data_IF_723707278128
#
_entry.id   IF_723707278128
#
_cell.length_a   1.000
_cell.length_b   1.000
_cell.length_c   1.000
_cell.angle_alpha   90.00
_cell.angle_beta   90.00
_cell.angle_gamma   90.00
#
_symmetry.space_group_name_H-M   'P 1'
#
loop_
_entity.id
_entity.type
_entity.pdbx_description
1 polymer ?
#
# COMPACT_ATOMS: atom_id res chain seq x y z
N UNK A 1 64.72 -21.47 -46.78
CA UNK A 1 63.58 -21.41 -47.03
C UNK A 1 62.08 -21.46 -45.67
N UNK A 2 62.22 -20.18 -44.87
CA UNK A 2 61.27 -19.96 -43.89
C UNK A 2 59.96 -20.49 -44.34
N UNK A 3 58.93 -21.11 -44.10
CA UNK A 3 57.88 -21.05 -43.82
C UNK A 3 57.00 -20.51 -42.75
N UNK A 4 56.52 -19.53 -43.23
CA UNK A 4 55.70 -18.60 -42.62
C UNK A 4 54.84 -19.15 -42.32
N UNK A 5 54.04 -19.65 -41.23
CA UNK A 5 52.47 -19.99 -40.88
C UNK A 5 51.61 -18.87 -40.56
N UNK A 6 50.60 -19.12 -41.54
CA UNK A 6 49.54 -17.89 -41.33
C UNK A 6 48.40 -18.46 -40.37
N UNK A 7 48.26 -17.90 -38.82
CA UNK A 7 47.86 -17.95 -38.05
C UNK A 7 46.28 -17.79 -38.70
N UNK A 8 45.15 -18.58 -37.95
CA UNK A 8 43.63 -18.29 -38.28
C UNK A 8 43.13 -16.92 -37.69
N UNK A 9 43.20 -15.72 -38.41
CA UNK A 9 41.77 -14.65 -37.92
C UNK A 9 40.38 -15.67 -37.59
N UNK A 10 40.62 -15.45 -36.04
CA UNK A 10 38.83 -16.18 -35.76
C UNK A 10 38.50 -14.40 -35.54
N UNK A 11 37.29 -14.61 -37.09
CA UNK A 11 36.42 -13.07 -37.30
C UNK A 11 35.52 -13.22 -35.72
N UNK A 12 36.07 -12.27 -35.18
CA UNK A 12 35.23 -11.05 -34.32
C UNK A 12 33.99 -10.91 -34.21
N UNK A 13 33.13 -11.47 -35.65
CA UNK A 13 32.52 -11.39 -36.06
C UNK A 13 31.16 -12.30 -35.23
N UNK A 14 31.54 -13.32 -34.97
CA UNK A 14 30.72 -14.46 -33.51
C UNK A 14 30.30 -13.69 -32.71
N UNK A 15 30.89 -12.66 -31.67
CA UNK A 15 30.57 -12.65 -30.56
C UNK A 15 29.65 -11.37 -30.32
N UNK A 16 29.04 -11.19 -31.24
CA UNK A 16 27.50 -10.27 -31.27
C UNK A 16 26.60 -10.66 -31.73
N UNK A 17 26.08 -11.56 -31.56
CA UNK A 17 24.28 -12.03 -31.27
C UNK A 17 24.11 -13.35 -30.23
N UNK A 18 24.65 -13.33 -29.23
CA UNK A 18 23.41 -13.44 -28.34
C UNK A 18 22.72 -12.99 -27.92
N UNK A 19 21.40 -13.08 -29.33
CA UNK A 19 20.02 -12.43 -28.35
C UNK A 19 19.52 -13.20 -27.56
N UNK A 20 19.83 -12.43 -25.87
CA UNK A 20 19.23 -13.04 -25.05
C UNK A 20 17.85 -13.65 -25.31
N UNK A 21 17.77 -14.78 -24.87
CA UNK A 21 16.38 -15.44 -24.74
C UNK A 21 15.66 -14.13 -23.85
N UNK A 22 14.16 -14.02 -24.03
CA UNK A 22 13.67 -12.50 -22.84
C UNK A 22 13.28 -13.56 -21.53
N UNK A 23 13.63 -12.98 -20.94
CA UNK A 23 13.53 -13.58 -19.51
C UNK A 23 11.98 -13.37 -18.86
N UNK A 24 11.33 -14.42 -18.70
CA UNK A 24 9.61 -14.29 -18.34
C UNK A 24 10.10 -13.51 -16.43
N UNK A 25 9.03 -12.89 -16.11
CA UNK A 25 9.36 -12.87 -14.32
C UNK A 25 7.89 -13.03 -14.32
N UNK A 26 7.64 -13.38 -12.64
CA UNK A 26 6.88 -13.08 -11.92
C UNK A 26 7.12 -12.14 -10.79
N UNK A 27 6.19 -11.02 -10.93
CA UNK A 27 6.23 -10.51 -9.61
C UNK A 27 5.16 -11.21 -8.65
N UNK A 28 5.73 -11.08 -7.33
CA UNK A 28 5.01 -11.68 -6.05
C UNK A 28 4.99 -10.73 -4.78
N UNK A 29 3.65 -10.60 -4.52
CA UNK A 29 3.40 -9.57 -3.63
C UNK A 29 2.98 -10.00 -2.41
N UNK A 30 3.07 -10.06 -1.64
CA UNK A 30 2.47 -10.03 0.19
C UNK A 30 2.25 -9.24 0.83
N UNK A 31 0.87 -9.48 0.99
CA UNK A 31 0.05 -8.30 1.68
C UNK A 31 -0.08 -9.17 3.17
N UNK A 32 -0.40 -7.82 4.17
CA UNK A 32 -0.57 -8.00 5.00
C UNK A 32 -1.15 -6.84 5.85
N UNK A 33 -2.32 -7.13 6.48
CA UNK A 33 -2.81 -5.59 7.65
C UNK A 33 -2.88 -6.43 8.91
N UNK A 34 -2.53 -5.24 9.64
CA UNK A 34 -2.45 -5.23 10.73
C UNK A 34 -3.24 -3.88 11.22
N UNK A 35 -4.39 -4.92 12.05
CA UNK A 35 -5.36 -3.68 12.79
C UNK A 35 -4.77 -3.25 14.17
N UNK A 36 -4.93 -2.24 14.64
CA UNK A 36 -4.76 -1.27 16.19
C UNK A 36 -6.12 -1.24 15.93
N UNK A 37 -6.79 -2.23 17.44
CA UNK A 37 -8.33 -1.66 17.68
C UNK A 37 -8.37 0.14 17.59
N UNK A 38 -9.75 0.70 17.69
CA UNK A 38 -9.79 2.03 17.42
C UNK A 38 -8.49 2.82 17.05
N UNK A 39 -7.64 2.73 16.53
CA UNK A 39 -6.55 4.16 15.84
C UNK A 39 -6.00 3.45 14.65
N UNK A 40 -6.60 2.86 13.75
CA UNK A 40 -6.46 2.59 12.42
C UNK A 40 -5.81 1.24 11.72
N UNK A 41 -5.23 1.35 10.67
CA UNK A 41 -4.87 0.18 9.90
C UNK A 41 -3.20 0.44 8.82
N UNK A 42 -2.39 -0.61 9.69
CA UNK A 42 -1.17 -0.68 8.73
C UNK A 42 -1.09 -1.76 7.79
N UNK A 43 -0.40 -1.70 6.39
CA UNK A 43 -0.95 -2.33 5.40
C UNK A 43 0.40 -2.74 4.91
N UNK A 44 1.51 -3.47 5.22
CA UNK A 44 2.81 -3.88 4.76
C UNK A 44 2.30 -4.71 3.17
N UNK A 45 3.18 -3.95 2.23
CA UNK A 45 3.72 -5.20 1.03
C UNK A 45 5.03 -5.08 0.80
N UNK A 46 4.89 -6.56 0.50
CA UNK A 46 6.54 -6.89 0.32
C UNK A 46 6.92 -7.99 -1.69
N UNK A 47 7.31 -7.44 -2.46
CA UNK A 47 7.45 -7.43 -3.13
C UNK A 47 8.23 -8.72 -3.89
N UNK A 48 8.52 -9.67 -3.67
CA UNK A 48 9.33 -10.59 -4.88
C UNK A 48 9.56 -10.00 -6.60
N UNK A 49 10.46 -10.92 -6.80
CA UNK A 49 10.62 -11.18 -8.48
C UNK A 49 11.15 -12.60 -8.79
N UNK A 50 10.47 -13.14 -9.24
CA UNK A 50 10.74 -14.69 -9.88
C UNK A 50 10.98 -14.87 -10.98
N UNK A 51 11.52 -16.13 -11.66
CA UNK A 51 12.14 -16.54 -12.88
C UNK A 51 10.67 -16.85 -13.10
N UNK A 52 9.55 -16.74 -14.31
CA UNK A 52 8.16 -17.67 -14.57
C UNK A 52 8.27 -18.73 -14.59
N UNK A 53 9.65 -19.16 -14.88
CA UNK A 53 9.91 -20.36 -15.83
C UNK A 53 10.51 -21.69 -14.60
N UNK A 54 11.58 -20.83 -13.97
CA UNK A 54 12.12 -21.80 -12.95
C UNK A 54 12.43 -21.75 -11.75
N UNK A 55 10.76 -20.53 -10.93
CA UNK A 55 10.76 -20.15 -10.19
C UNK A 55 11.70 -19.35 -9.23
N UNK A 56 12.82 -19.19 -9.56
CA UNK A 56 14.80 -19.44 -8.82
C UNK A 56 14.06 -17.95 -8.76
N UNK A 57 14.76 -16.86 -7.76
CA UNK A 57 14.55 -15.28 -7.17
C UNK A 57 15.44 -14.65 -8.71
N UNK A 58 14.97 -13.88 -9.16
CA UNK A 58 15.68 -12.79 -10.00
C UNK A 58 15.72 -10.76 -9.61
N UNK A 59 16.49 -11.02 -8.08
CA UNK A 59 16.54 -9.96 -7.27
C UNK A 59 17.56 -8.94 -8.26
N UNK A 60 18.29 -9.44 -8.93
CA UNK A 60 19.26 -8.73 -9.94
C UNK A 60 18.71 -7.90 -11.24
N UNK A 61 17.39 -8.38 -11.58
CA UNK A 61 16.83 -7.96 -12.19
C UNK A 61 15.78 -6.68 -12.40
N UNK A 62 14.94 -6.84 -11.23
CA UNK A 62 14.13 -5.87 -10.52
C UNK A 62 14.43 -5.89 -8.64
N UNK A 63 14.58 -4.85 -8.53
CA UNK A 63 14.82 -4.78 -7.08
C UNK A 63 13.44 -5.34 -5.96
N UNK A 64 13.92 -6.05 -5.39
CA UNK A 64 12.69 -6.76 -4.40
C UNK A 64 12.44 -5.08 -3.80
N UNK A 65 10.90 -5.10 -3.72
CA UNK A 65 10.72 -3.54 -2.94
C UNK A 65 9.55 -3.87 -1.92
N UNK A 66 10.01 -3.27 -0.71
CA UNK A 66 9.02 -3.17 0.63
C UNK A 66 8.86 -1.91 1.14
N UNK A 67 7.11 -2.05 0.66
CA UNK A 67 6.32 -0.67 1.05
C UNK A 67 5.72 -0.99 2.58
N UNK A 68 5.15 0.48 3.25
CA UNK A 68 4.61 0.29 4.40
C UNK A 68 3.82 1.41 3.82
N UNK A 69 2.19 0.62 4.33
CA UNK A 69 1.52 2.32 4.47
C UNK A 69 0.66 2.00 5.67
N UNK A 70 0.21 3.15 5.89
CA UNK A 70 -0.70 3.73 7.67
C UNK A 70 -1.86 4.48 6.75
N UNK A 71 -2.90 4.35 7.49
CA UNK A 71 -4.19 5.06 7.47
C UNK A 71 -4.45 5.38 8.90
N UNK A 72 -5.42 6.40 8.84
CA UNK A 72 -5.41 6.73 10.43
C UNK A 72 -7.26 6.29 10.20
N UNK A 73 -7.59 6.34 11.50
CA UNK A 73 -9.27 5.61 11.70
C UNK A 73 -9.58 6.67 10.91
N UNK A 74 -9.62 7.73 11.06
CA UNK A 74 -10.32 9.20 10.28
C UNK A 74 -10.65 8.73 8.40
N UNK A 75 -9.26 8.18 8.09
CA UNK A 75 -9.36 8.21 7.03
C UNK A 75 -9.79 7.10 6.62
N UNK A 76 -9.78 5.78 6.94
CA UNK A 76 -10.59 4.66 6.71
C UNK A 76 -11.96 5.24 7.18
N UNK A 77 -12.57 5.89 7.74
CA UNK A 77 -13.70 6.15 7.96
C UNK A 77 -14.08 7.23 6.74
N UNK A 78 -13.54 8.21 6.48
CA UNK A 78 -13.62 8.59 4.91
C UNK A 78 -14.02 7.62 4.18
N UNK A 79 -12.58 6.81 3.82
CA UNK A 79 -12.82 5.61 3.15
C UNK A 79 -14.00 4.55 2.68
N UNK A 80 -14.56 4.79 3.79
CA UNK A 80 -15.58 3.99 4.28
C UNK A 80 -14.84 2.37 5.01
N UNK A 81 -13.61 2.03 4.98
CA UNK A 81 -12.67 0.91 4.95
C UNK A 81 -12.85 0.60 6.71
N UNK A 82 -14.59 0.23 6.97
CA UNK A 82 -14.98 0.35 8.55
C UNK A 82 -14.49 -1.61 9.31
N UNK A 83 -14.58 -2.30 7.81
CA UNK A 83 -14.55 -3.40 8.14
C UNK A 83 -12.74 -4.36 7.86
N UNK A 84 -12.22 -5.41 8.41
CA UNK A 84 -11.51 -5.64 8.41
C UNK A 84 -11.26 -6.35 6.89
N UNK A 85 -12.62 -7.24 6.49
CA UNK A 85 -12.38 -7.54 5.26
C UNK A 85 -11.86 -6.23 3.64
N UNK A 86 -12.55 -5.08 4.16
CA UNK A 86 -12.68 -4.12 3.03
C UNK A 86 -10.59 -3.02 3.30
N UNK A 87 -10.37 -3.69 4.62
CA UNK A 87 -8.62 -3.28 4.99
C UNK A 87 -7.72 -3.84 4.02
N UNK A 88 -8.29 -5.59 4.12
CA UNK A 88 -7.29 -6.85 3.47
C UNK A 88 -7.39 -6.43 1.89
N UNK A 89 -9.25 -6.12 1.31
CA UNK A 89 -9.56 -5.59 -0.25
C UNK A 89 -8.36 -4.31 -0.86
N UNK A 90 -8.20 -3.46 0.34
CA UNK A 90 -7.57 -2.03 0.14
C UNK A 90 -5.93 -2.44 0.09
N UNK A 91 -5.33 -3.66 0.89
CA UNK A 91 -4.02 -3.68 0.26
C UNK A 91 -3.49 -4.67 -0.61
N UNK A 92 -4.67 -5.19 -1.11
CA UNK A 92 -4.77 -6.14 -2.45
C UNK A 92 -5.01 -4.61 -3.38
N UNK A 93 -5.66 -4.18 -3.53
CA UNK A 93 -5.10 -2.69 -4.17
C UNK A 93 -3.92 -2.02 -4.13
N UNK A 94 -3.56 -1.98 -2.84
CA UNK A 94 -2.19 -1.02 -3.11
C UNK A 94 -0.83 -2.13 -3.96
N UNK A 95 -0.89 -3.69 -3.20
CA UNK A 95 -0.08 -4.48 -4.15
C UNK A 95 -0.70 -4.39 -5.56
N UNK A 96 -1.28 -4.35 -6.12
CA UNK A 96 -1.48 -4.26 -7.22
C UNK A 96 -0.85 -2.70 -7.95
N UNK A 97 -1.39 -1.67 -7.50
CA UNK A 97 -1.00 -0.80 -7.42
C UNK A 97 0.75 -0.35 -7.76
N UNK A 98 1.17 -1.24 -6.96
CA UNK A 98 2.71 -1.11 -6.99
C UNK A 98 3.29 -2.71 -7.38
N UNK A 99 2.77 -3.36 -8.15
CA UNK A 99 3.21 -3.75 -9.51
C UNK A 99 2.83 -3.17 -10.59
N UNK A 100 2.10 -2.25 -10.93
CA UNK A 100 1.43 -1.69 -11.92
C UNK A 100 3.22 -0.34 -12.21
N UNK A 101 3.34 0.38 -10.60
CA UNK A 101 4.13 1.05 -10.75
C UNK A 101 5.54 0.78 -10.91
N UNK A 102 6.13 -0.74 -10.59
CA UNK A 102 7.40 -1.75 -10.67
C UNK A 102 7.60 -1.45 -12.05
N UNK A 103 6.24 -2.21 -12.79
CA UNK A 103 6.37 -2.29 -14.76
C UNK A 103 6.63 -1.16 -15.06
N UNK A 104 5.98 -0.12 -15.00
CA UNK A 104 6.60 1.46 -15.51
C UNK A 104 7.94 2.21 -15.28
N UNK A 105 8.29 1.20 -13.95
CA UNK A 105 9.76 2.35 -13.13
C UNK A 105 11.12 1.52 -13.38
N UNK A 106 10.54 -0.01 -13.56
CA UNK A 106 11.78 -0.70 -13.15
C UNK A 106 12.13 -1.81 -14.17
N UNK A 107 11.27 -1.80 -15.62
CA UNK A 107 11.87 -3.34 -16.22
C UNK A 107 12.69 -3.14 -17.45
N UNK A 108 13.67 -4.15 -17.28
CA UNK A 108 14.84 -4.08 -18.40
C UNK A 108 14.24 -4.59 -19.87
N UNK A 109 14.43 -3.90 -20.70
CA UNK A 109 13.50 -4.56 -22.22
C UNK A 109 13.90 -6.12 -21.92
N UNK A 110 15.44 -6.50 -21.52
CA UNK A 110 15.46 -8.27 -21.49
C UNK A 110 14.81 -8.70 -20.66
N UNK A 111 14.05 -8.12 -20.31
CA UNK A 111 12.92 -9.20 -19.08
C UNK A 111 11.50 -8.33 -18.92
N UNK A 112 11.07 -10.01 -19.07
CA UNK A 112 9.44 -9.09 -18.78
C UNK A 112 8.34 -9.86 -17.97
N UNK A 113 8.14 -9.07 -17.13
CA UNK A 113 6.76 -9.41 -16.53
C UNK A 113 5.46 -10.12 -17.31
N UNK A 114 5.66 -11.45 -16.71
CA UNK A 114 4.21 -11.85 -17.35
C UNK A 114 3.49 -12.63 -16.48
N UNK A 115 3.57 -12.74 -15.18
CA UNK A 115 2.93 -13.22 -13.85
C UNK A 115 2.97 -11.83 -12.73
N UNK A 116 1.40 -11.68 -12.06
CA UNK A 116 1.46 -10.99 -11.06
C UNK A 116 0.79 -11.48 -9.73
N UNK A 117 1.32 -12.29 -9.25
CA UNK A 117 0.81 -12.94 -8.10
C UNK A 117 0.71 -12.23 -6.44
N UNK A 118 -0.35 -12.22 -6.31
CA UNK A 118 -1.07 -11.25 -5.15
C UNK A 118 -1.32 -12.86 -3.62
N UNK A 119 -0.53 -12.59 -2.71
CA UNK A 119 -1.06 -12.93 -1.60
C UNK A 119 -1.53 -12.41 -0.40
N UNK A 120 -2.76 -12.57 0.12
CA UNK A 120 -3.47 -12.09 0.82
C UNK A 120 -3.53 -13.11 2.68
N UNK A 121 -3.56 -12.94 3.71
CA UNK A 121 -3.82 -13.37 4.83
C UNK A 121 -4.97 -13.62 4.47
N UNK A 122 -6.00 -13.23 4.41
CA UNK A 122 -7.61 -13.14 4.64
C UNK A 122 -8.46 -14.41 3.62
N UNK A 123 -8.64 -15.38 4.18
CA UNK A 123 -9.68 -16.31 2.99
C UNK A 123 -10.99 -15.53 2.16
N UNK A 124 -11.62 -15.59 3.26
CA UNK A 124 -12.62 -14.90 2.57
C UNK A 124 -12.64 -13.65 1.79
N UNK A 125 -11.59 -12.52 2.05
CA UNK A 125 -11.33 -11.91 1.59
C UNK A 125 -10.71 -12.25 -0.08
N UNK A 126 -9.99 -13.08 -0.33
CA UNK A 126 -9.61 -14.00 -1.24
C UNK A 126 -10.33 -14.76 -2.45
N UNK A 127 -11.67 -15.51 -1.44
CA UNK A 127 -12.45 -15.90 -2.32
C UNK A 127 -13.51 -14.93 -2.61
N UNK A 128 -13.94 -14.10 -2.06
CA UNK A 128 -14.87 -12.69 -2.43
C UNK A 128 -13.88 -12.08 -3.57
N UNK A 129 -12.81 -11.74 -3.91
CA UNK A 129 -12.30 -11.24 -5.06
C UNK A 129 -12.22 -12.83 -5.96
N UNK A 130 -11.93 -13.62 -6.00
CA UNK A 130 -11.91 -14.07 -6.94
C UNK A 130 -13.15 -15.16 -7.69
N UNK A 131 -14.00 -14.72 -6.79
CA UNK A 131 -15.63 -15.45 -7.29
C UNK A 131 -15.86 -14.01 -8.16
N UNK A 132 -15.48 -12.84 -8.11
CA UNK A 132 -16.42 -11.66 -8.78
C UNK A 132 -15.21 -11.23 -9.69
N UNK A 133 -13.92 -11.93 -9.78
CA UNK A 133 -12.84 -12.26 -11.12
C UNK A 133 -13.54 -13.25 -12.17
N UNK A 134 -14.10 -14.12 -11.40
CA UNK A 134 -15.09 -15.16 -12.28
C UNK A 134 -15.95 -14.76 -13.04
N UNK A 135 -17.04 -14.05 -12.38
CA UNK A 135 -18.04 -13.85 -12.77
C UNK A 135 -18.39 -12.59 -13.07
N UNK A 136 -17.42 -11.55 -12.77
CA UNK A 136 -17.06 -10.41 -13.63
C UNK A 136 -17.93 -9.19 -12.41
N UNK A 137 -18.02 -7.94 -12.97
CA UNK A 137 -18.83 -6.87 -12.62
C UNK A 137 -20.15 -7.14 -12.19
N UNK A 138 -21.19 -7.46 -12.91
CA UNK A 138 -22.32 -7.93 -12.82
C UNK A 138 -23.18 -8.98 -11.60
N UNK A 139 -21.53 -9.71 -11.29
CA UNK A 139 -21.84 -10.14 -9.71
C UNK A 139 -22.39 -9.58 -8.55
N UNK A 140 -21.92 -7.73 -8.75
CA UNK A 140 -21.66 -7.18 -7.89
C UNK A 140 -23.19 -6.87 -7.20
N UNK A 141 -24.44 -7.17 -8.39
CA UNK A 141 -25.54 -6.73 -8.04
C UNK A 141 -25.98 -7.67 -6.48
N UNK A 142 -25.45 -8.97 -6.28
CA UNK A 142 -25.86 -9.87 -5.84
C UNK A 142 -25.26 -8.87 -3.78
N UNK A 143 -23.97 -7.84 -4.08
CA UNK A 143 -23.31 -7.48 -2.66
C UNK A 143 -24.32 -6.24 -2.05
N UNK A 144 -24.94 -6.97 -1.40
CA UNK A 144 -25.82 -5.90 -0.06
C UNK A 144 -25.10 -4.33 0.34
N UNK A 145 -23.89 -4.26 0.66
CA UNK A 145 -23.21 -3.32 0.91
C UNK A 145 -22.63 -2.69 -0.03
N UNK A 146 -23.26 -1.67 -0.97
CA UNK A 146 -22.39 -0.68 -1.62
C UNK A 146 -21.00 -0.34 -1.25
N UNK A 147 -20.50 -0.24 -0.16
CA UNK A 147 -18.95 -0.10 0.29
C UNK A 147 -18.28 -1.21 0.04
N UNK A 148 -18.69 -2.11 0.37
CA UNK A 148 -18.06 -4.01 -0.39
C UNK A 148 -17.77 -3.92 -1.74
N UNK A 149 -18.93 -3.68 -2.72
CA UNK A 149 -19.35 -4.02 -3.98
C UNK A 149 -18.13 -2.46 -4.84
N UNK A 150 -17.69 -1.04 -3.86
CA UNK A 150 -16.88 -0.53 -4.69
C UNK A 150 -16.15 -1.01 -3.97
N UNK A 151 -15.05 -1.58 -3.19
CA UNK A 151 -13.90 -1.70 -2.77
C UNK A 151 -13.25 -3.16 -3.78
N UNK A 152 -14.74 -4.48 -4.12
CA UNK A 152 -14.50 -5.28 -5.07
C UNK A 152 -14.38 -4.57 -6.40
N UNK A 153 -15.30 -4.03 -6.82
CA UNK A 153 -15.08 -2.74 -8.13
C UNK A 153 -14.25 -2.66 -8.42
N UNK A 154 -12.74 -2.13 -7.17
CA UNK A 154 -11.96 -1.22 -7.18
C UNK A 154 -10.64 -2.42 -7.15
N UNK A 155 -10.94 -3.64 -7.06
CA UNK A 155 -9.96 -4.78 -6.75
C UNK A 155 -9.90 -5.30 -8.64
N UNK A 156 -11.38 -5.69 -8.59
CA UNK A 156 -11.31 -6.20 -10.34
C UNK A 156 -11.26 -5.29 -11.35
N UNK A 157 -11.19 -4.29 -11.12
CA UNK A 157 -10.62 -2.98 -11.96
C UNK A 157 -9.37 -2.95 -12.54
N UNK A 158 -8.50 -2.92 -10.76
CA UNK A 158 -7.19 -3.06 -11.11
C UNK A 158 -6.89 -3.86 -11.66
N UNK A 159 -7.37 -5.64 -11.54
CA UNK A 159 -6.94 -7.03 -12.21
C UNK A 159 -7.13 -6.67 -13.49
N UNK A 160 -8.18 -6.54 -14.18
CA UNK A 160 -8.35 -5.87 -14.98
C UNK A 160 -7.20 -4.92 -16.42
N UNK A 161 -7.41 -4.16 -15.61
CA UNK A 161 -6.09 -2.99 -15.79
C UNK A 161 -4.81 -3.64 -16.46
N UNK A 162 -4.46 -4.78 -15.51
CA UNK A 162 -3.10 -5.59 -15.44
C UNK A 162 -3.23 -6.67 -16.69
N UNK A 163 -4.07 -7.21 -16.82
CA UNK A 163 -4.49 -8.57 -17.80
C UNK A 163 -4.50 -7.85 -19.03
N UNK A 164 -4.92 -6.22 -19.09
CA UNK A 164 -4.85 -5.74 -20.45
C UNK A 164 -3.86 -5.36 -21.03
N UNK A 165 -2.63 -5.57 -20.05
CA UNK A 165 -1.10 -5.14 -20.87
C UNK A 165 -0.54 -6.81 -20.72
N UNK A 166 -1.32 -7.50 -21.03
CA UNK A 166 -0.98 -9.06 -21.05
C UNK A 166 -0.16 -9.88 -20.15
N UNK A 167 -0.85 -10.00 -19.01
CA UNK A 167 -0.02 -10.05 -17.61
C UNK A 167 -1.62 -11.07 -16.73
N UNK A 168 -0.95 -11.93 -16.57
CA UNK A 168 -1.52 -13.43 -15.91
C UNK A 168 -1.72 -12.86 -14.29
N UNK A 169 -2.60 -12.57 -13.61
CA UNK A 169 -2.70 -12.03 -12.74
C UNK A 169 -3.64 -12.73 -11.13
N UNK A 170 -2.92 -13.74 -10.57
CA UNK A 170 -3.51 -14.19 -9.85
C UNK A 170 -3.58 -14.03 -8.12
N UNK A 171 -4.96 -13.56 -7.60
CA UNK A 171 -4.90 -13.59 -6.26
C UNK A 171 -5.26 -14.98 -5.49
N UNK A 172 -4.46 -14.65 -4.35
CA UNK A 172 -3.93 -16.01 -3.62
C UNK A 172 -3.95 -16.00 -2.04
N UNK A 173 -4.58 -16.46 -1.70
CA UNK A 173 -3.94 -16.88 -0.20
C UNK A 173 -2.23 -17.74 0.03
N UNK A 174 -1.86 -17.15 1.44
CA UNK A 174 -1.23 -16.94 1.84
C UNK A 174 -0.90 -18.61 2.38
N UNK A 175 -0.20 -19.78 1.88
CA UNK A 175 0.55 -21.27 2.67
C UNK A 175 0.68 -20.68 3.66
N UNK A 176 2.04 -20.29 3.59
CA UNK A 176 3.26 -20.11 4.45
C UNK A 176 4.23 -21.47 4.14
N UNK A 177 3.67 -22.27 3.22
CA UNK A 177 5.09 -23.53 3.29
C UNK A 177 5.72 -23.12 2.27
N UNK A 178 6.17 -22.39 1.44
CA UNK A 178 7.61 -21.53 1.17
C UNK A 178 8.48 -20.53 2.51
N UNK A 179 9.30 -20.94 2.67
CA UNK A 179 10.01 -20.49 3.78
C UNK A 179 10.68 -18.81 3.15
N UNK A 180 10.55 -18.45 1.82
CA UNK A 180 10.41 -17.51 1.30
C UNK A 180 9.55 -16.57 1.54
N UNK A 181 8.38 -17.01 0.88
CA UNK A 181 6.95 -16.60 1.42
C UNK A 181 6.60 -16.17 2.91
N UNK A 182 6.88 -17.10 3.91
CA UNK A 182 6.46 -17.14 5.10
C UNK A 182 7.35 -15.60 5.86
N UNK A 183 8.86 -15.58 5.52
CA UNK A 183 9.59 -14.84 5.29
C UNK A 183 9.18 -13.15 5.02
N UNK A 184 8.69 -13.02 3.61
CA UNK A 184 7.78 -12.10 3.26
C UNK A 184 6.90 -11.42 3.99
N UNK A 185 6.11 -12.21 4.57
CA UNK A 185 4.70 -12.78 5.29
C UNK A 185 4.95 -11.77 6.45
N UNK A 186 6.21 -12.39 7.17
CA UNK A 186 6.60 -11.87 8.24
C UNK A 186 7.23 -10.70 8.66
N UNK A 187 7.83 -10.21 7.03
CA UNK A 187 8.15 -8.49 6.91
C UNK A 187 6.81 -7.90 7.05
N UNK A 188 6.42 -8.22 6.00
CA UNK A 188 4.82 -7.64 5.67
C UNK A 188 4.17 -7.60 6.97
N UNK A 189 3.73 -8.52 7.90
CA UNK A 189 3.20 -8.03 9.28
C UNK A 189 4.40 -6.78 9.92
N UNK A 190 5.48 -6.81 10.11
CA UNK A 190 6.51 -6.56 10.71
C UNK A 190 6.11 -4.99 10.50
N UNK A 191 6.22 -4.66 8.77
CA UNK A 191 5.77 -3.30 8.37
C UNK A 191 4.53 -2.35 8.45
N UNK A 192 3.21 -3.40 8.68
CA UNK A 192 2.21 -3.07 8.92
C UNK A 192 2.12 -2.98 10.19
N UNK A 193 2.92 -3.28 11.36
CA UNK A 193 3.08 -2.87 12.64
C UNK A 193 3.73 -1.71 12.99
N UNK A 194 4.86 -1.94 12.59
CA UNK A 194 5.34 -0.52 12.53
C UNK A 194 4.75 0.90 11.70
N UNK A 195 4.23 0.27 11.05
CA UNK A 195 3.05 1.43 10.01
C UNK A 195 2.31 2.46 11.48
N UNK A 196 1.43 1.17 12.02
CA UNK A 196 0.39 1.70 13.68
C UNK A 196 1.15 1.84 14.49
N UNK A 197 2.20 1.34 14.78
CA UNK A 197 3.09 2.00 16.06
C UNK A 197 3.46 3.03 15.97
N UNK A 198 4.45 3.53 14.55
CA UNK A 198 5.24 4.81 14.58
C UNK A 198 3.92 6.35 14.56
N UNK A 199 2.55 5.75 14.65
CA UNK A 199 1.61 6.60 14.80
C UNK A 199 1.33 6.68 15.63
N UNK A 200 1.01 5.54 16.19
CA UNK A 200 0.50 5.50 18.08
C UNK A 200 1.31 6.84 18.76
N UNK A 201 3.08 6.74 18.74
CA UNK A 201 3.59 7.59 19.20
C UNK A 201 3.73 8.98 19.11
N UNK A 202 3.22 9.43 17.67
CA UNK A 202 2.75 10.47 17.02
C UNK A 202 1.64 11.42 17.30
N UNK A 203 0.85 10.38 17.69
CA UNK A 203 -0.38 11.06 18.53
C UNK A 203 -0.41 11.54 19.89
N UNK A 204 0.52 10.19 20.84
CA UNK A 204 1.11 10.52 22.29
C UNK A 204 1.82 11.80 22.44
N UNK A 205 2.43 11.99 21.22
CA UNK A 205 3.45 13.26 21.20
C UNK A 205 2.90 14.37 21.19
N UNK A 206 1.63 14.62 19.69
CA UNK A 206 0.89 15.77 19.70
C UNK A 206 -0.23 15.82 21.20
N UNK A 207 -0.93 15.00 21.65
CA UNK A 207 -1.29 14.98 22.78
C UNK A 207 -0.84 15.28 24.12
N UNK A 208 0.52 15.14 24.40
CA UNK A 208 1.24 15.77 25.13
C UNK A 208 1.81 17.34 24.87
N UNK A 209 1.73 17.52 23.68
CA UNK A 209 2.18 18.91 23.37
C UNK A 209 0.85 19.82 23.31
N UNK A 210 -0.48 19.12 22.99
CA UNK A 210 -1.47 19.88 23.31
C UNK A 210 -2.03 20.56 24.81
N UNK A 211 -1.50 18.97 25.52
CA UNK A 211 -1.30 19.62 27.27
C UNK A 211 -0.89 20.27 27.46
N UNK A 212 0.38 20.53 27.15
CA UNK A 212 1.49 21.24 27.71
C UNK A 212 0.99 22.57 27.35
N UNK A 213 0.77 23.21 26.07
CA UNK A 213 0.25 24.19 25.63
C UNK A 213 -1.03 24.38 26.49
N UNK A 214 -2.02 23.92 26.47
CA UNK A 214 -3.31 24.07 27.63
C UNK A 214 -2.54 24.71 29.38
N UNK A 215 -1.82 23.80 29.56
CA UNK A 215 -1.35 24.14 30.71
C UNK A 215 -0.74 25.62 30.81
N UNK A 216 0.29 26.04 29.85
CA UNK A 216 0.94 27.21 29.79
C UNK A 216 -0.12 28.17 29.43
N UNK A 217 -1.27 27.86 29.08
CA UNK A 217 -2.39 29.20 28.59
C UNK A 217 -2.89 29.27 29.84
N UNK A 218 -3.37 28.18 30.75
CA UNK A 218 -3.94 28.31 31.88
C UNK A 218 -3.54 28.80 33.24
N UNK A 219 -1.86 29.34 32.95
CA UNK A 219 -1.59 30.34 33.81
C UNK A 219 -0.92 31.47 33.35
N UNK A 220 -1.34 31.64 32.21
CA UNK A 220 -1.68 33.31 32.04
C UNK A 220 -2.90 33.63 31.68
N UNK A 221 -4.14 33.18 32.14
CA UNK A 221 -5.60 33.70 32.58
C UNK A 221 -5.50 33.88 33.82
N UNK A 222 -4.50 33.27 34.93
CA UNK A 222 -4.46 33.47 36.41
C UNK A 222 -3.73 35.48 36.19
N UNK A 223 -3.18 35.48 35.56
CA UNK A 223 -2.16 36.93 35.85
C UNK A 223 -2.99 38.00 35.36
N UNK A 224 -3.83 37.70 34.33
CA UNK A 224 -4.86 38.88 33.74
C UNK A 224 -6.06 39.77 34.49
N UNK A 225 -6.43 38.34 35.75
CA UNK A 225 -8.00 38.81 36.47
C UNK A 225 -7.21 39.99 37.81
N UNK A 226 -5.87 40.45 37.49
CA UNK A 226 -5.46 41.19 38.68
C UNK A 226 -5.33 42.83 37.98
N UNK A 227 -5.96 43.56 36.96
CA UNK A 227 -5.97 44.43 35.92
C UNK A 227 -7.06 44.59 35.66
N UNK A 228 -8.25 44.84 36.83
CA UNK A 228 -9.61 45.40 35.66
C UNK A 228 -9.80 46.31 36.30
N UNK A 229 -9.57 47.85 35.93
CA UNK A 229 -10.20 49.09 36.45
C UNK A 229 -11.82 49.11 36.72
N UNK A 230 -12.16 49.62 37.79
CA UNK A 230 -13.41 49.84 37.81
C UNK A 230 -14.25 50.66 37.31
N UNK A 231 -14.84 50.32 36.09
CA UNK A 231 -15.79 51.46 35.23
C UNK A 231 -16.75 51.61 36.66
N UNK A 232 -17.24 53.08 37.05
CA UNK A 232 -17.96 53.67 37.60
C UNK A 232 -19.43 53.68 36.53
N UNK A 233 -20.52 53.46 37.75
CA UNK A 233 -21.42 53.10 37.09
C UNK A 233 -22.09 54.80 36.75
N UNK A 234 -23.10 54.86 35.48
CA UNK A 234 -23.49 55.93 35.32
C UNK A 234 -25.01 55.46 34.97
N UNK A 235 -25.91 56.63 35.95
CA UNK A 235 -27.38 55.85 35.74
C UNK A 235 -28.61 55.89 34.32
N UNK A 236 -29.25 55.28 34.37
CA UNK A 236 -30.30 55.18 33.33
C UNK A 236 -31.19 56.76 32.77
N UNK A 237 -31.10 56.93 31.85
CA UNK A 237 -32.21 57.95 31.28
C UNK A 237 -33.05 57.28 30.35
N UNK A 238 -34.45 57.14 30.45
CA UNK A 238 -35.56 56.59 29.82
C UNK A 238 -35.67 57.61 28.72
N UNK A 239 -35.69 57.85 27.18
CA UNK A 239 -36.24 58.54 26.61
C UNK A 239 -37.72 58.40 26.89
N UNK A 240 -38.47 59.40 26.88
CA UNK A 240 -39.89 60.19 26.93
C UNK A 240 -40.92 60.20 25.31
N UNK A 241 -41.36 59.60 25.31
CA UNK A 241 -41.54 59.91 24.16
C UNK A 241 -43.08 60.73 23.89
N UNK A 242 -42.77 62.36 23.32
CA UNK A 242 -44.24 62.81 23.12
C UNK A 242 -44.07 63.42 21.42
N UNK A 243 -45.59 62.85 20.96
CA UNK A 243 -45.79 63.01 19.60
C UNK A 243 -45.77 64.73 18.68
#
# INVERSE_FOLDING_TARGET
RMGGETSPKLSQSKMMEMQSKPIYLALILHTSVDHLHRQGAGIGVVQRVECAMTGITKSQLIPSQQRKYSFTREKLVVDNVKTAGRAEMLAVVHALGLARATMKRGCPKTAQVQRVNVFSDSLKAVQTINYHLKHGLESLDGVKSTNDGSMIKRVVTKVRELSRLGLEVAVAMSDGKDKAEAKARTIARQKGRKACKSRHRLRLAHANLVKSQQETAGDREACDLASRPKIHDRPNTTPVIVG
#
